data_IF_021816086401
#
_entry.id   IF_021816086401
#
_cell.length_a   1.000
_cell.length_b   1.000
_cell.length_c   1.000
_cell.angle_alpha   90.00
_cell.angle_beta   90.00
_cell.angle_gamma   90.00
#
_symmetry.space_group_name_H-M   'P 1'
#
loop_
_entity.id
_entity.type
_entity.pdbx_description
1 polymer ?
#
# COMPACT_ATOMS: atom_id res chain seq x y z
N UNK A 1 2.00 -71.14 -18.03
CA UNK A 1 3.02 -70.06 -18.43
C UNK A 1 2.61 -69.22 -19.50
N UNK A 2 2.24 -68.14 -18.41
CA UNK A 2 2.45 -66.84 -19.07
C UNK A 2 2.68 -65.63 -18.36
N UNK A 3 3.43 -64.82 -18.59
CA UNK A 3 4.28 -63.50 -17.58
C UNK A 3 3.22 -62.44 -17.92
N UNK A 4 2.75 -62.24 -16.23
CA UNK A 4 2.22 -61.03 -16.76
C UNK A 4 3.26 -60.02 -16.22
N UNK A 5 3.14 -58.65 -17.60
CA UNK A 5 3.81 -57.59 -17.54
C UNK A 5 3.09 -56.45 -16.77
N UNK A 6 4.30 -56.33 -15.37
CA UNK A 6 3.67 -54.65 -14.83
C UNK A 6 4.24 -53.88 -15.49
N UNK A 7 3.45 -53.06 -15.82
CA UNK A 7 3.42 -51.25 -16.21
C UNK A 7 3.55 -50.53 -15.04
N UNK A 8 5.01 -49.79 -15.76
CA UNK A 8 5.31 -48.73 -14.97
C UNK A 8 4.69 -47.43 -15.00
N UNK A 9 4.40 -47.03 -13.82
CA UNK A 9 3.44 -45.59 -14.01
C UNK A 9 5.06 -44.61 -13.54
N UNK A 10 4.93 -44.17 -15.13
CA UNK A 10 5.73 -42.97 -14.72
C UNK A 10 5.38 -41.70 -13.94
N UNK A 11 5.99 -40.66 -13.36
CA UNK A 11 5.59 -39.90 -12.72
C UNK A 11 5.32 -38.64 -14.05
N UNK A 12 4.14 -38.01 -13.35
CA UNK A 12 3.17 -37.31 -14.08
C UNK A 12 4.35 -35.49 -14.09
N UNK A 13 4.76 -34.95 -14.90
CA UNK A 13 5.62 -33.45 -15.20
C UNK A 13 4.54 -32.46 -14.13
N UNK A 14 5.38 -32.27 -13.39
CA UNK A 14 4.86 -30.74 -12.56
C UNK A 14 6.10 -29.92 -11.99
N UNK A 15 7.09 -30.02 -13.24
CA UNK A 15 8.51 -28.98 -13.12
C UNK A 15 8.63 -27.78 -13.25
N UNK A 16 7.87 -27.96 -14.63
CA UNK A 16 7.87 -26.31 -16.13
C UNK A 16 7.25 -25.55 -15.42
N UNK A 17 5.63 -26.12 -14.82
CA UNK A 17 4.66 -24.95 -14.28
C UNK A 17 5.36 -24.52 -13.21
N UNK A 18 5.91 -25.07 -12.25
CA UNK A 18 6.54 -24.63 -10.79
C UNK A 18 8.09 -23.51 -11.47
N UNK A 19 8.62 -24.09 -12.23
CA UNK A 19 9.66 -23.28 -12.47
C UNK A 19 9.25 -21.69 -13.42
N UNK A 20 8.27 -22.36 -13.97
CA UNK A 20 7.49 -20.52 -14.85
C UNK A 20 7.16 -19.57 -13.80
N UNK A 21 6.23 -20.38 -12.68
CA UNK A 21 6.11 -19.58 -11.76
C UNK A 21 7.01 -19.34 -10.59
N UNK A 22 8.25 -19.81 -10.91
CA UNK A 22 9.28 -19.56 -9.93
C UNK A 22 9.87 -18.10 -11.02
N UNK A 23 10.21 -17.99 -12.03
CA UNK A 23 10.75 -17.02 -12.91
C UNK A 23 10.05 -16.25 -13.10
N UNK A 24 8.67 -15.74 -12.91
CA UNK A 24 7.73 -15.08 -13.28
C UNK A 24 8.30 -13.88 -11.43
N UNK A 25 8.66 -14.74 -10.64
CA UNK A 25 8.70 -14.33 -9.72
C UNK A 25 10.01 -13.66 -9.02
N UNK A 26 10.86 -13.52 -10.15
CA UNK A 26 12.56 -12.98 -9.64
C UNK A 26 12.21 -11.80 -10.07
N UNK A 27 11.57 -10.84 -10.79
CA UNK A 27 11.44 -9.25 -10.92
C UNK A 27 10.55 -8.52 -10.71
N UNK A 28 10.12 -8.58 -9.12
CA UNK A 28 9.84 -7.40 -8.88
C UNK A 28 10.74 -5.84 -9.00
N UNK A 29 10.46 -4.95 -9.71
CA UNK A 29 11.41 -3.93 -9.85
C UNK A 29 11.34 -2.87 -8.59
N UNK A 30 12.31 -3.51 -7.35
CA UNK A 30 11.84 -2.68 -6.05
C UNK A 30 13.60 -2.03 -6.09
N UNK A 31 13.19 -0.85 -5.46
CA UNK A 31 14.82 0.18 -5.81
C UNK A 31 14.54 0.53 -4.07
N UNK A 32 15.95 1.23 -3.46
CA UNK A 32 15.69 2.07 -2.08
C UNK A 32 16.34 3.05 -2.82
N UNK A 33 15.40 4.23 -2.34
CA UNK A 33 16.25 5.82 -2.93
C UNK A 33 16.10 6.76 -1.41
N UNK A 34 16.90 7.62 -1.29
CA UNK A 34 16.95 8.57 -0.32
C UNK A 34 15.83 9.71 -0.39
N UNK A 35 15.11 9.79 0.26
CA UNK A 35 13.89 10.56 0.42
C UNK A 35 13.63 11.59 1.66
N UNK A 36 14.48 12.53 2.06
CA UNK A 36 13.98 13.66 3.62
C UNK A 36 15.25 12.82 4.17
N UNK A 37 16.77 12.08 3.40
CA UNK A 37 17.60 11.24 4.53
C UNK A 37 17.28 10.55 4.84
N UNK A 38 15.69 9.20 4.32
CA UNK A 38 15.26 8.47 4.70
C UNK A 38 15.27 7.43 3.82
N UNK A 39 16.35 5.99 4.23
CA UNK A 39 16.18 4.99 3.11
C UNK A 39 14.92 4.82 2.60
N UNK A 40 13.89 5.01 1.59
CA UNK A 40 12.72 4.63 1.11
C UNK A 40 12.67 3.36 -0.03
N UNK A 41 11.62 2.64 0.09
CA UNK A 41 11.78 1.27 -0.87
C UNK A 41 10.86 1.75 -1.89
N UNK A 42 10.73 1.59 -2.67
CA UNK A 42 10.18 2.18 -4.25
C UNK A 42 9.67 1.05 -4.33
N UNK A 43 8.81 0.65 -5.62
CA UNK A 43 8.25 -0.51 -6.25
C UNK A 43 7.58 0.31 -8.02
N UNK A 44 8.37 0.14 -9.25
CA UNK A 44 8.33 0.45 -10.08
C UNK A 44 8.03 -0.50 -11.37
N UNK A 45 6.60 -0.17 -12.17
CA UNK A 45 6.61 -0.92 -13.29
C UNK A 45 6.72 -0.10 -14.47
N UNK A 46 7.65 -0.46 -15.39
CA UNK A 46 7.71 0.60 -16.85
C UNK A 46 8.90 1.14 -17.03
N UNK A 47 9.33 1.46 -18.07
CA UNK A 47 10.55 1.17 -18.83
C UNK A 47 11.32 2.09 -18.35
N UNK A 48 11.37 2.72 -17.13
CA UNK A 48 12.53 4.13 -16.57
C UNK A 48 12.63 3.77 -15.40
N UNK A 49 12.33 2.55 -14.62
CA UNK A 49 12.67 2.19 -12.82
C UNK A 49 14.15 2.61 -13.20
N UNK A 50 15.18 2.34 -13.84
CA UNK A 50 16.84 2.15 -14.09
C UNK A 50 17.13 2.99 -13.42
N UNK A 51 16.76 4.17 -14.04
CA UNK A 51 17.22 5.90 -13.42
C UNK A 51 16.19 7.05 -12.57
N UNK A 52 15.36 6.28 -12.27
CA UNK A 52 14.43 7.44 -11.66
C UNK A 52 14.65 8.25 -12.10
N UNK A 53 14.63 8.46 -13.59
CA UNK A 53 14.08 9.75 -14.07
C UNK A 53 13.24 9.71 -15.21
N UNK A 54 11.88 9.83 -15.43
CA UNK A 54 11.22 9.53 -16.59
C UNK A 54 11.80 10.56 -17.49
N UNK A 55 11.74 9.99 -18.71
CA UNK A 55 11.96 10.73 -19.85
C UNK A 55 10.70 11.55 -20.40
N UNK A 56 11.17 12.39 -21.43
CA UNK A 56 10.16 13.52 -22.06
C UNK A 56 8.92 12.90 -22.88
N UNK A 57 8.72 11.67 -22.83
CA UNK A 57 7.67 10.60 -23.72
C UNK A 57 6.47 10.74 -22.15
N UNK A 58 5.78 11.20 -22.36
CA UNK A 58 4.91 12.04 -21.03
C UNK A 58 3.78 10.51 -20.95
N UNK A 59 4.32 9.61 -20.79
CA UNK A 59 3.42 8.81 -20.25
C UNK A 59 2.83 8.48 -18.74
N UNK A 60 1.41 8.18 -18.53
CA UNK A 60 1.12 8.61 -17.14
C UNK A 60 1.82 8.08 -16.43
N UNK A 61 1.99 8.70 -15.31
CA UNK A 61 2.27 8.14 -13.75
C UNK A 61 1.30 8.08 -13.04
N UNK A 62 0.98 6.56 -12.26
CA UNK A 62 0.24 5.88 -11.20
C UNK A 62 0.93 5.99 -10.18
N UNK A 63 0.76 6.87 -8.79
CA UNK A 63 1.58 6.97 -7.97
C UNK A 63 0.43 6.18 -6.73
N UNK A 64 0.71 5.19 -6.35
CA UNK A 64 0.38 4.32 -5.41
C UNK A 64 0.56 4.73 -4.16
N UNK A 65 -0.11 4.87 -3.22
CA UNK A 65 0.18 5.71 -1.38
C UNK A 65 -0.34 5.01 -0.56
N UNK A 66 0.46 4.02 0.17
CA UNK A 66 -0.19 2.89 0.63
C UNK A 66 -0.79 3.16 2.13
N UNK A 67 -1.56 2.37 2.70
CA UNK A 67 -2.14 2.89 3.91
C UNK A 67 -1.39 2.53 4.92
N UNK A 68 -1.44 1.97 5.99
CA UNK A 68 -0.75 1.89 7.48
C UNK A 68 -1.31 0.39 8.13
N UNK A 69 0.12 -0.84 7.89
CA UNK A 69 1.27 -0.56 7.71
C UNK A 69 1.84 -0.19 6.27
N UNK A 70 2.78 0.74 6.14
CA UNK A 70 3.16 1.88 5.12
C UNK A 70 4.76 0.94 4.32
N UNK A 71 4.57 -0.35 3.88
CA UNK A 71 5.28 -0.95 3.09
C UNK A 71 4.28 -1.42 1.40
N UNK A 72 4.83 -0.79 0.53
CA UNK A 72 4.05 -1.07 -0.61
C UNK A 72 4.53 -2.68 -1.23
N UNK A 73 5.30 -3.19 -0.23
CA UNK A 73 5.20 -4.30 -1.06
C UNK A 73 3.70 -4.86 -0.48
N UNK A 74 3.03 -4.85 0.10
CA UNK A 74 1.55 -5.36 0.02
C UNK A 74 1.07 -5.00 -1.11
N UNK A 75 0.99 -3.84 -2.24
CA UNK A 75 0.56 -3.68 -2.72
C UNK A 75 1.20 -3.84 -4.25
N UNK A 76 2.10 -4.64 -4.35
CA UNK A 76 2.71 -5.59 -5.58
C UNK A 76 1.95 -6.18 -6.47
N UNK A 77 1.05 -7.02 -6.26
CA UNK A 77 0.10 -7.36 -6.94
C UNK A 77 -1.37 -6.66 -7.74
N UNK A 78 -1.98 -5.52 -6.84
CA UNK A 78 -2.56 -4.71 -7.13
C UNK A 78 -1.83 -3.54 -8.03
N UNK A 79 -0.64 -2.85 -8.26
CA UNK A 79 0.05 -2.64 -9.14
C UNK A 79 0.29 -3.12 -10.23
N UNK A 80 0.93 -4.55 -10.23
CA UNK A 80 1.15 -5.29 -11.70
C UNK A 80 0.09 -4.94 -12.51
N UNK A 81 -1.23 -5.70 -11.77
CA UNK A 81 -2.62 -5.89 -12.37
C UNK A 81 -2.92 -4.27 -12.94
N UNK A 82 -2.63 -3.34 -12.90
CA UNK A 82 -2.55 -1.77 -13.62
C UNK A 82 -1.86 -1.87 -14.40
N UNK A 83 -0.83 -2.57 -14.11
CA UNK A 83 0.49 -2.09 -15.50
C UNK A 83 0.38 -3.02 -16.22
N UNK A 84 0.55 -4.50 -16.17
CA UNK A 84 0.55 -5.48 -17.31
C UNK A 84 -1.04 -5.01 -18.11
N UNK A 85 -2.35 -5.07 -17.39
CA UNK A 85 -3.54 -4.41 -17.68
C UNK A 85 -3.90 -3.65 -18.67
N UNK A 86 -3.01 -2.49 -18.30
CA UNK A 86 -2.95 -1.22 -19.20
C UNK A 86 -1.80 -1.36 -20.32
N UNK A 87 -1.02 -2.45 -20.16
CA UNK A 87 0.20 -2.68 -21.78
C UNK A 87 0.86 -1.64 -21.70
N UNK A 88 1.40 -1.22 -20.69
CA UNK A 88 2.92 -0.31 -20.67
C UNK A 88 2.12 1.01 -20.70
N UNK A 89 0.45 1.57 -20.80
CA UNK A 89 0.48 2.97 -21.39
C UNK A 89 0.55 3.82 -20.16
N UNK A 90 0.81 3.15 -19.09
CA UNK A 90 1.16 3.99 -17.79
C UNK A 90 2.25 3.46 -17.50
N UNK A 91 3.34 4.66 -16.25
CA UNK A 91 4.26 3.97 -15.63
C UNK A 91 3.47 3.75 -13.92
N UNK A 92 3.47 2.86 -13.12
CA UNK A 92 3.21 2.66 -11.94
C UNK A 92 3.79 2.33 -11.21
N UNK A 93 3.91 3.57 -9.73
CA UNK A 93 4.81 3.53 -8.85
C UNK A 93 4.66 3.51 -7.64
N UNK A 94 4.89 2.57 -6.66
CA UNK A 94 4.82 2.93 -5.26
C UNK A 94 5.54 3.31 -4.51
N UNK A 95 5.47 3.86 -3.24
CA UNK A 95 6.65 4.55 -2.46
C UNK A 95 6.08 4.28 -0.86
N UNK A 96 6.57 3.37 -0.82
CA UNK A 96 6.71 3.05 1.16
C UNK A 96 6.35 4.40 1.99
N UNK A 97 5.78 4.09 3.31
CA UNK A 97 6.42 5.16 4.34
C UNK A 97 7.59 5.18 4.70
N UNK A 98 7.79 6.55 5.33
CA UNK A 98 9.41 6.45 5.30
C UNK A 98 9.74 5.73 7.08
N UNK A 99 10.49 4.58 6.80
CA UNK A 99 10.72 4.07 8.18
C UNK A 99 9.67 3.22 8.22
N UNK A 100 8.93 2.31 7.21
CA UNK A 100 7.99 1.04 7.27
C UNK A 100 8.66 -0.33 6.61
N UNK A 101 10.27 0.16 6.27
CA UNK A 101 10.39 -0.46 5.40
C UNK A 101 11.97 -0.64 5.95
N UNK A 102 12.44 -1.73 6.82
CA UNK A 102 14.45 -1.89 6.92
C UNK A 102 14.84 -1.74 5.39
N UNK A 103 15.73 -1.00 4.89
CA UNK A 103 16.58 -0.93 3.83
C UNK A 103 17.97 -2.01 4.44
N UNK A 104 18.19 -2.53 2.85
CA UNK A 104 19.24 -3.17 2.70
C UNK A 104 20.84 -2.68 3.56
N UNK A 105 21.55 -3.44 4.20
CA UNK A 105 23.10 -2.84 4.35
C UNK A 105 23.90 -2.34 3.72
N UNK A 106 24.16 -1.30 3.61
CA UNK A 106 24.50 -0.47 4.80
C UNK A 106 24.01 0.53 5.50
N UNK A 107 22.40 0.68 4.63
CA UNK A 107 21.98 1.70 4.50
C UNK A 107 20.90 1.54 6.36
N UNK A 108 20.87 2.55 6.95
CA UNK A 108 19.97 2.66 8.51
C UNK A 108 18.84 3.52 7.93
N UNK A 109 17.76 3.23 8.72
CA UNK A 109 16.44 4.23 9.04
C UNK A 109 17.08 5.21 10.03
N UNK A 110 17.29 6.36 10.16
CA UNK A 110 16.92 7.22 11.27
C UNK A 110 16.34 6.68 11.95
N UNK A 111 17.05 6.71 13.52
CA UNK A 111 16.26 6.85 15.22
C UNK A 111 15.34 7.19 15.26
N UNK A 112 14.13 6.53 15.57
CA UNK A 112 12.56 7.37 15.64
C UNK A 112 13.06 8.04 16.79
N UNK A 113 13.21 8.14 17.92
CA UNK A 113 13.32 8.47 19.09
C UNK A 113 14.22 9.95 18.79
N UNK A 114 15.18 10.07 18.27
CA UNK A 114 15.77 11.35 17.88
C UNK A 114 15.20 12.13 16.68
N UNK A 115 14.35 11.53 15.92
CA UNK A 115 13.72 12.27 14.69
C UNK A 115 12.18 11.68 14.73
N UNK A 116 11.44 11.61 15.78
CA UNK A 116 9.95 11.40 15.50
C UNK A 116 8.88 11.57 14.76
N UNK A 117 9.61 13.51 14.06
CA UNK A 117 8.84 14.41 13.15
C UNK A 117 8.96 13.51 12.15
N UNK A 118 9.60 12.95 11.74
CA UNK A 118 10.28 12.09 9.95
C UNK A 118 9.36 11.13 9.96
N UNK A 119 8.70 10.51 10.90
CA UNK A 119 7.53 9.18 11.02
C UNK A 119 6.29 9.52 11.74
N UNK A 120 5.93 10.94 11.68
CA UNK A 120 4.56 11.64 12.28
C UNK A 120 3.79 11.19 10.48
N UNK A 121 1.99 11.98 10.97
CA UNK A 121 1.69 12.34 9.77
C UNK A 121 2.02 13.36 8.77
N UNK A 122 2.22 14.68 9.39
CA UNK A 122 3.06 15.42 8.70
C UNK A 122 4.54 15.26 7.85
N UNK A 123 5.41 14.66 8.74
CA UNK A 123 6.28 13.65 7.85
C UNK A 123 6.23 12.97 7.06
N UNK A 124 5.54 11.93 6.99
CA UNK A 124 4.68 11.38 6.16
C UNK A 124 4.08 12.02 4.82
N UNK A 125 3.42 12.88 4.92
CA UNK A 125 3.18 13.93 4.23
C UNK A 125 4.39 15.14 2.97
N UNK A 126 5.16 15.25 3.85
CA UNK A 126 6.08 15.96 3.27
C UNK A 126 7.09 15.10 2.77
N UNK A 127 7.34 13.97 3.34
CA UNK A 127 8.37 12.84 2.62
C UNK A 127 7.18 12.81 1.00
N UNK A 128 6.13 12.59 1.26
CA UNK A 128 5.71 11.82 -0.32
C UNK A 128 5.88 13.31 -1.17
N UNK A 129 5.62 14.38 -0.76
CA UNK A 129 5.53 15.82 -1.40
C UNK A 129 7.19 15.62 -1.71
N UNK A 130 7.93 15.55 -1.00
CA UNK A 130 9.68 15.38 -1.70
C UNK A 130 9.61 14.49 -2.34
N UNK A 131 9.52 13.05 -2.38
CA UNK A 131 9.33 11.97 -3.63
C UNK A 131 9.10 12.42 -5.05
N UNK A 132 7.70 13.12 -4.66
CA UNK A 132 7.53 13.73 -6.13
C UNK A 132 8.06 14.71 -7.14
N UNK A 133 8.79 15.65 -6.22
CA UNK A 133 9.61 16.45 -6.76
C UNK A 133 10.76 16.15 -6.81
N UNK A 134 11.49 14.80 -6.56
CA UNK A 134 12.68 14.65 -6.54
C UNK A 134 12.91 13.71 -7.74
N UNK A 135 11.70 12.78 -7.82
CA UNK A 135 11.56 11.68 -8.47
C UNK A 135 10.44 11.41 -10.22
N UNK A 136 9.66 12.50 -9.67
CA UNK A 136 8.42 12.91 -10.76
C UNK A 136 8.90 14.01 -11.38
N UNK A 137 8.95 13.87 -12.69
CA UNK A 137 9.48 14.92 -13.81
C UNK A 137 7.87 16.11 -13.51
N UNK A 138 8.40 17.04 -13.94
CA UNK A 138 7.89 18.13 -13.49
C UNK A 138 6.52 19.04 -15.13
N UNK A 139 5.62 18.31 -14.59
CA UNK A 139 4.32 18.79 -15.74
C UNK A 139 4.22 17.38 -16.15
N UNK A 140 4.68 15.90 -15.46
CA UNK A 140 4.16 14.70 -16.27
C UNK A 140 2.82 14.42 -15.58
N UNK A 141 2.34 13.85 -16.16
CA UNK A 141 0.14 13.81 -16.10
C UNK A 141 0.64 12.70 -14.74
N UNK A 142 -0.11 13.10 -13.54
CA UNK A 142 -0.22 11.86 -11.93
C UNK A 142 -1.60 11.43 -12.00
N UNK A 143 -1.43 10.43 -11.87
CA UNK A 143 -2.55 9.75 -11.49
C UNK A 143 -2.29 9.32 -9.82
N UNK A 144 -3.00 9.41 -8.61
CA UNK A 144 -3.08 9.84 -7.44
C UNK A 144 -3.88 8.65 -7.11
N UNK A 145 -2.84 7.07 -6.42
CA UNK A 145 -4.03 5.88 -5.71
C UNK A 145 -3.56 6.51 -4.60
N UNK A 146 -4.51 6.63 -3.39
CA UNK A 146 -4.39 6.46 -1.78
C UNK A 146 -5.40 5.60 -1.51
N UNK A 147 -4.81 4.42 -0.76
CA UNK A 147 -5.20 3.60 0.25
C UNK A 147 -5.59 3.95 1.60
N UNK A 148 -6.44 3.91 2.48
CA UNK A 148 -6.44 3.93 3.84
C UNK A 148 -6.20 5.45 3.98
N UNK A 149 -5.30 5.55 5.12
CA UNK A 149 -4.45 6.70 5.18
C UNK A 149 -3.95 7.44 4.19
N UNK A 150 -3.00 6.92 3.28
CA UNK A 150 -2.88 7.20 2.19
C UNK A 150 -3.98 7.93 1.30
N UNK A 151 -5.00 7.83 1.49
CA UNK A 151 -6.34 8.89 1.08
C UNK A 151 -5.95 10.16 1.47
N UNK A 152 -5.85 10.71 2.91
CA UNK A 152 -5.81 11.61 3.27
C UNK A 152 -4.06 12.36 3.25
N UNK A 153 -3.48 11.62 2.84
CA UNK A 153 -2.01 12.20 2.14
C UNK A 153 -2.15 12.59 0.61
N UNK A 154 -2.84 11.95 -0.31
CA UNK A 154 -3.24 11.95 -1.25
C UNK A 154 -3.81 13.86 -1.66
N UNK A 155 -4.93 13.93 -0.57
CA UNK A 155 -5.65 15.30 -0.30
C UNK A 155 -4.92 16.45 0.28
N UNK A 156 -4.03 16.02 0.84
CA UNK A 156 -2.67 16.67 1.18
C UNK A 156 -1.58 17.34 0.19
N UNK A 157 -1.69 16.39 -1.04
CA UNK A 157 -0.77 16.64 -1.63
C UNK A 157 -1.60 17.39 -2.67
N UNK A 158 -2.56 17.25 -2.82
CA UNK A 158 -3.51 18.12 -3.94
C UNK A 158 -3.67 19.81 -3.12
N UNK A 159 -3.67 19.52 -1.53
CA UNK A 159 -3.80 20.45 -1.22
C UNK A 159 -2.82 21.52 -1.86
N UNK A 160 -1.34 21.20 -1.02
CA UNK A 160 -0.49 21.25 -0.91
C UNK A 160 0.97 21.83 -2.11
N UNK A 161 0.43 21.11 -3.22
CA UNK A 161 1.27 21.05 -4.47
C UNK A 161 0.28 21.26 -5.73
N UNK A 162 -1.01 22.36 -5.72
CA UNK A 162 -1.68 22.59 -6.62
C UNK A 162 -1.08 22.99 -8.39
N UNK A 163 0.47 22.89 -7.91
CA UNK A 163 1.30 22.90 -9.34
C UNK A 163 1.14 21.78 -9.90
N UNK A 164 1.21 20.25 -9.58
CA UNK A 164 1.58 19.09 -9.97
C UNK A 164 0.15 19.25 -11.31
N UNK A 165 0.76 18.49 -11.91
CA UNK A 165 -0.47 17.95 -13.04
C UNK A 165 -1.44 16.93 -12.75
N UNK A 166 -2.01 16.85 -11.90
CA UNK A 166 -2.88 15.70 -11.13
C UNK A 166 -3.81 15.75 -12.15
N UNK A 167 -4.16 14.38 -13.37
CA UNK A 167 -5.26 14.55 -13.75
C UNK A 167 -6.74 13.59 -13.12
N UNK A 168 -6.49 12.97 -11.81
CA UNK A 168 -7.48 11.97 -11.61
C UNK A 168 -6.89 11.31 -9.76
N UNK A 169 -7.46 11.64 -9.15
CA UNK A 169 -7.16 10.90 -7.72
C UNK A 169 -7.85 9.54 -7.21
N UNK A 170 -7.82 9.12 -7.18
CA UNK A 170 -8.92 7.06 -6.64
C UNK A 170 -8.12 7.51 -5.07
N UNK A 171 -9.50 7.53 -4.38
CA UNK A 171 -9.57 7.53 -2.83
C UNK A 171 -10.18 6.11 -2.83
N UNK A 172 -8.99 5.07 -2.14
CA UNK A 172 -9.63 3.41 -1.41
C UNK A 172 -9.39 3.18 -0.68
N UNK A 173 -10.69 3.29 -0.21
CA UNK A 173 -11.14 2.70 1.72
C UNK A 173 -10.58 3.71 2.58
N UNK A 174 -11.03 4.96 1.99
CA UNK A 174 -10.39 6.28 2.72
C UNK A 174 -10.30 6.61 4.41
N UNK A 175 -9.56 6.67 4.98
CA UNK A 175 -9.44 6.87 6.66
C UNK A 175 -8.88 8.49 6.33
N UNK A 176 -9.48 9.35 6.25
CA UNK A 176 -9.54 11.30 6.15
C UNK A 176 -10.32 11.75 6.71
N UNK A 177 -11.17 10.83 7.85
CA UNK A 177 -12.16 11.30 9.30
C UNK A 177 -11.65 10.92 10.46
N UNK A 178 -11.74 11.22 11.53
CA UNK A 178 -12.60 10.98 13.01
C UNK A 178 -12.10 9.55 12.78
N UNK A 179 -10.70 9.22 12.89
CA UNK A 179 -10.03 7.93 13.52
C UNK A 179 -9.73 7.65 14.76
N UNK A 180 -10.17 8.68 15.61
CA UNK A 180 -10.31 7.82 17.10
C UNK A 180 -11.53 7.59 17.36
N UNK A 181 -12.97 8.34 16.58
CA UNK A 181 -13.74 7.08 16.77
C UNK A 181 -14.06 5.82 15.92
N UNK A 182 -13.25 5.42 15.09
CA UNK A 182 -13.23 4.03 14.12
C UNK A 182 -13.55 2.87 15.21
N UNK A 183 -14.20 2.08 15.21
CA UNK A 183 -14.51 0.91 15.75
C UNK A 183 -12.81 0.25 16.31
N UNK A 184 -12.38 -0.12 15.18
CA UNK A 184 -10.15 -0.86 15.29
C UNK A 184 -9.63 0.23 16.30
N UNK A 185 -10.04 1.25 16.31
CA UNK A 185 -8.96 2.15 16.94
C UNK A 185 -9.11 1.67 18.52
N UNK A 186 -10.19 1.31 19.39
CA UNK A 186 -10.23 1.02 20.43
C UNK A 186 -9.56 -0.03 20.74
N UNK A 187 -8.81 -0.86 20.31
CA UNK A 187 -8.32 -2.23 19.83
C UNK A 187 -7.21 -1.78 20.14
N UNK A 188 -6.79 -1.25 19.12
CA UNK A 188 -5.45 -0.58 18.65
C UNK A 188 -4.51 0.76 19.06
N UNK A 189 -5.78 1.29 19.91
CA UNK A 189 -5.26 2.27 20.47
C UNK A 189 -4.04 1.85 22.17
N UNK A 190 -4.73 1.44 23.03
CA UNK A 190 -4.19 0.76 23.65
C UNK A 190 -2.70 -0.18 23.73
N UNK A 191 -2.58 -0.64 22.21
CA UNK A 191 -1.40 -1.64 22.00
C UNK A 191 -0.18 -0.48 21.40
N UNK A 192 -0.76 0.23 21.18
CA UNK A 192 0.38 1.51 20.50
C UNK A 192 0.48 2.42 22.09
N UNK A 193 -0.30 3.02 22.65
CA UNK A 193 -0.20 3.96 23.45
C UNK A 193 0.02 3.25 24.83
N UNK A 194 0.18 2.61 25.22
CA UNK A 194 0.32 1.97 26.71
C UNK A 194 0.99 0.62 26.39
N UNK A 195 0.47 -0.26 25.94
CA UNK A 195 1.30 -1.80 25.50
C UNK A 195 2.85 -1.72 24.58
N UNK A 196 2.79 -0.57 24.10
CA UNK A 196 4.05 -0.59 23.21
C UNK A 196 5.29 -1.13 23.12
N UNK A 197 6.08 -0.77 24.84
CA UNK A 197 7.59 -1.33 25.01
C UNK A 197 7.73 -2.58 24.65
N UNK A 198 6.06 -3.78 25.76
CA UNK A 198 5.66 -5.16 25.92
C UNK A 198 5.64 -5.80 23.90
N UNK A 199 4.79 -4.56 23.75
CA UNK A 199 4.62 -5.18 21.76
C UNK A 199 5.64 -5.23 21.06
N UNK A 200 6.70 -4.18 21.35
CA UNK A 200 7.96 -4.51 20.84
C UNK A 200 8.45 -5.45 21.19
N UNK A 201 8.44 -6.20 22.62
CA UNK A 201 9.83 -6.74 22.96
C UNK A 201 9.46 -8.15 22.81
N UNK A 202 7.97 -8.21 22.82
CA UNK A 202 7.58 -9.73 21.93
C UNK A 202 7.51 -9.92 20.48
N UNK A 203 7.44 -8.94 19.50
CA UNK A 203 7.74 -9.15 18.02
C UNK A 203 9.57 -9.42 18.28
N UNK A 204 10.37 -8.23 19.20
CA UNK A 204 11.48 -8.62 18.88
C UNK A 204 11.98 -10.08 19.39
N UNK A 205 11.47 -10.95 20.53
CA UNK A 205 11.49 -11.81 20.25
C UNK A 205 11.55 -12.85 19.63
N UNK A 206 10.06 -12.38 19.00
CA UNK A 206 9.61 -13.63 17.78
C UNK A 206 10.67 -13.85 16.49
N UNK A 207 11.53 -12.50 16.31
CA UNK A 207 12.43 -12.45 15.58
C UNK A 207 13.88 -13.61 15.60
N UNK A 208 14.07 -14.13 16.94
CA UNK A 208 15.11 -15.05 17.58
C UNK A 208 14.27 -16.19 17.24
N UNK A 209 13.20 -16.60 16.56
CA UNK A 209 12.85 -18.28 16.10
C UNK A 209 13.21 -18.26 14.63
N UNK A 210 13.37 -19.97 14.63
CA UNK A 210 13.46 -19.79 13.30
C UNK A 210 13.07 -19.56 11.69
N UNK A 211 13.29 -18.97 10.90
CA UNK A 211 13.05 -18.37 10.18
C UNK A 211 11.48 -19.20 9.07
N UNK A 212 11.54 -20.61 9.57
CA UNK A 212 10.56 -21.30 9.50
C UNK A 212 9.10 -21.21 10.59
N UNK A 213 9.90 -20.85 11.33
CA UNK A 213 8.65 -20.74 12.65
C UNK A 213 7.84 -19.06 12.56
N UNK A 214 9.07 -18.62 12.16
CA UNK A 214 8.37 -16.67 11.86
C UNK A 214 7.22 -16.94 10.48
N UNK A 215 7.84 -17.66 9.53
CA UNK A 215 6.72 -17.46 8.41
C UNK A 215 5.43 -18.51 8.79
N UNK A 216 5.70 -19.05 9.30
CA UNK A 216 4.41 -19.98 9.93
C UNK A 216 3.49 -18.91 10.71
N UNK A 217 3.96 -18.17 11.33
CA UNK A 217 3.26 -17.73 12.56
C UNK A 217 2.78 -16.36 11.51
N UNK A 218 3.45 -16.01 10.74
CA UNK A 218 2.90 -14.80 10.06
C UNK A 218 1.55 -14.93 8.83
N UNK A 219 2.02 -15.99 8.38
CA UNK A 219 1.24 -16.87 7.44
C UNK A 219 -0.23 -17.32 8.30
N UNK A 220 -0.13 -18.26 9.68
CA UNK A 220 -1.32 -18.08 10.52
C UNK A 220 -1.69 -16.70 10.65
N UNK A 221 -1.28 -15.50 10.87
CA UNK A 221 -1.91 -14.35 11.60
C UNK A 221 -2.86 -13.87 10.14
N UNK A 222 -1.92 -13.50 8.93
CA UNK A 222 -2.49 -13.03 7.95
C UNK A 222 -3.75 -13.69 6.83
N UNK A 223 -3.43 -15.33 7.32
CA UNK A 223 -4.60 -16.53 7.25
C UNK A 223 -5.92 -16.20 8.26
N UNK A 224 -6.06 -16.03 9.37
CA UNK A 224 -6.78 -15.74 10.31
C UNK A 224 -7.41 -14.55 9.85
N UNK A 225 -6.58 -12.58 9.82
CA UNK A 225 -7.18 -11.88 9.55
C UNK A 225 -7.39 -11.64 8.28
N UNK A 226 -7.46 -12.43 7.24
CA UNK A 226 -8.35 -12.50 6.01
C UNK A 226 -9.43 -13.26 5.79
N UNK A 227 -9.97 -13.38 6.87
CA UNK A 227 -11.26 -14.63 6.95
C UNK A 227 -11.20 -15.83 6.40
N UNK A 228 -9.72 -16.55 6.57
CA UNK A 228 -9.33 -18.00 5.88
C UNK A 228 -8.86 -17.61 4.86
N UNK A 229 -8.72 -16.86 3.70
CA UNK A 229 -8.14 -16.30 2.42
C UNK A 229 -7.09 -16.80 2.66
N UNK A 230 -6.45 -17.00 1.50
CA UNK A 230 -4.82 -17.35 1.18
C UNK A 230 -4.34 -16.08 0.56
N UNK A 231 -3.04 -15.70 1.25
CA UNK A 231 -2.50 -14.40 1.17
C UNK A 231 -1.48 -14.09 0.34
N UNK A 232 -1.32 -13.25 -0.75
CA UNK A 232 -0.19 -13.13 -1.83
C UNK A 232 0.99 -13.47 -1.57
N UNK A 233 1.97 -13.94 -1.83
CA UNK A 233 3.63 -14.06 -1.35
C UNK A 233 4.03 -12.40 -0.94
N UNK A 234 3.63 -11.26 -1.85
CA UNK A 234 3.98 -10.36 -1.68
C UNK A 234 3.78 -9.96 -0.58
N UNK A 235 2.50 -9.96 0.36
CA UNK A 235 2.30 -10.31 1.61
C UNK A 235 2.85 -10.62 2.26
N UNK A 236 3.16 -11.62 2.39
CA UNK A 236 4.05 -12.43 3.58
C UNK A 236 5.39 -12.10 3.47
N UNK A 237 6.17 -11.56 2.30
CA UNK A 237 7.74 -10.93 2.20
C UNK A 237 6.82 -9.17 3.38
N UNK A 238 5.86 -8.61 2.57
CA UNK A 238 6.04 -6.62 3.33
C UNK A 238 5.90 -7.94 4.85
N UNK A 239 4.83 -8.29 5.39
CA UNK A 239 4.84 -8.86 6.86
C UNK A 239 5.80 -9.01 7.70
N UNK A 240 7.06 -10.19 7.02
CA UNK A 240 8.43 -10.57 7.72
C UNK A 240 9.28 -9.10 7.48
N UNK A 241 8.98 -7.82 7.14
CA UNK A 241 10.32 -7.01 6.49
C UNK A 241 9.75 -5.96 7.89
N UNK A 242 8.58 -5.92 7.69
CA UNK A 242 7.53 -4.80 8.38
C UNK A 242 7.83 -5.16 9.68
N UNK A 243 8.35 -6.52 10.69
CA UNK A 243 8.15 -6.97 11.80
C UNK A 243 9.62 -6.44 12.26
N UNK A 244 10.33 -5.50 11.95
CA UNK A 244 12.01 -5.07 12.70
C UNK A 244 11.53 -3.99 13.49
N UNK A 245 11.83 -4.08 14.90
CA UNK A 245 11.75 -3.15 15.64
C UNK A 245 12.27 -2.02 15.27
N UNK A 246 13.02 -1.50 14.48
CA UNK A 246 12.85 0.25 13.65
C UNK A 246 11.70 0.07 13.11
N UNK A 247 11.00 -0.72 12.04
CA UNK A 247 9.85 -0.06 10.91
C UNK A 247 9.03 -0.25 12.32
N UNK A 248 8.44 -0.94 13.48
CA UNK A 248 7.53 -1.35 14.09
C UNK A 248 7.64 0.57 15.12
N UNK A 249 8.58 0.73 15.33
CA UNK A 249 8.82 1.74 16.31
C UNK A 249 7.88 2.81 15.33
N UNK A 250 8.74 3.37 13.80
CA UNK A 250 8.20 4.24 13.54
C UNK A 250 6.35 4.20 13.19
N UNK A 251 6.22 2.59 13.04
CA UNK A 251 4.90 2.57 12.54
C UNK A 251 3.85 3.04 13.79
N UNK A 252 4.51 2.87 14.97
CA UNK A 252 3.71 3.25 16.40
C UNK A 252 3.36 5.10 16.74
N UNK A 253 3.94 5.46 16.02
CA UNK A 253 4.35 7.06 16.03
C UNK A 253 3.31 7.53 15.30
N UNK A 254 3.43 7.03 13.88
CA UNK A 254 2.32 7.20 12.90
C UNK A 254 1.55 6.70 13.05
N UNK A 255 0.85 5.91 13.75
CA UNK A 255 -0.22 5.13 14.09
C UNK A 255 -0.91 6.09 15.01
N UNK A 256 -0.17 6.23 16.02
CA UNK A 256 -0.72 7.27 17.37
C UNK A 256 -0.62 8.79 17.28
N UNK A 257 -0.08 9.20 15.91
CA UNK A 257 0.12 10.96 15.34
C UNK A 257 -1.65 10.96 14.35
N UNK A 258 -1.45 9.96 13.51
CA UNK A 258 -2.55 9.71 12.90
C UNK A 258 -4.00 9.69 13.51
N UNK A 259 -4.30 8.84 14.81
CA UNK A 259 -5.64 8.93 15.16
C UNK A 259 -5.10 10.09 16.06
N UNK A 260 -4.77 10.57 16.99
CA UNK A 260 -4.72 11.78 17.28
C UNK A 260 -5.34 12.73 16.77
N UNK A 261 -4.75 13.60 15.28
CA UNK A 261 -4.75 14.58 13.86
C UNK A 261 -5.58 14.47 12.90
N UNK A 262 -5.66 12.59 12.61
CA UNK A 262 -6.90 12.94 11.46
C UNK A 262 -8.14 12.68 12.02
N UNK A 263 -8.62 13.92 12.17
CA UNK A 263 -9.78 14.19 13.27
C UNK A 263 -11.37 14.74 11.96
N UNK A 264 -11.27 15.75 11.43
CA UNK A 264 -11.63 16.26 10.24
C UNK A 264 -11.36 16.21 8.64
N UNK A 265 -12.42 15.71 8.15
CA UNK A 265 -12.74 15.82 6.25
C UNK A 265 -12.17 17.30 5.95
N UNK A 266 -11.08 17.23 5.35
CA UNK A 266 -10.92 18.24 4.36
C UNK A 266 -11.87 18.59 3.14
N UNK A 267 -12.79 18.99 3.75
CA UNK A 267 -14.01 19.36 2.74
C UNK A 267 -13.60 20.41 1.62
N UNK A 268 -12.85 21.59 2.14
CA UNK A 268 -12.63 22.47 1.07
C UNK A 268 -11.49 22.04 0.09
N UNK A 269 -10.73 20.55 0.27
CA UNK A 269 -9.70 20.69 -0.49
C UNK A 269 -10.53 19.13 -1.71
N UNK A 270 -11.91 18.60 -0.71
CA UNK A 270 -12.77 17.46 -1.89
C UNK A 270 -13.16 18.75 -2.64
N UNK A 271 -14.24 19.12 -2.65
CA UNK A 271 -14.83 20.54 -2.64
C UNK A 271 -14.05 21.25 -4.16
N UNK A 272 -12.95 21.58 -3.91
CA UNK A 272 -11.95 21.95 -5.05
C UNK A 272 -11.59 20.97 -6.31
N UNK A 273 -11.53 19.60 -5.56
CA UNK A 273 -10.87 18.62 -6.65
C UNK A 273 -12.10 17.29 -6.50
N UNK A 274 -13.47 18.06 -6.50
CA UNK A 274 -14.41 17.15 -7.00
C UNK A 274 -14.56 16.30 -8.18
N UNK A 275 -13.89 17.30 -9.39
CA UNK A 275 -14.40 16.32 -10.35
C UNK A 275 -13.17 15.82 -10.73
N UNK A 276 -11.93 15.51 -10.45
CA UNK A 276 -10.44 14.78 -10.13
C UNK A 276 -10.61 13.56 -8.90
N UNK A 277 -11.70 13.36 -8.09
CA UNK A 277 -11.73 12.77 -7.21
C UNK A 277 -12.49 11.39 -7.65
N UNK A 278 -12.19 9.98 -7.67
CA UNK A 278 -13.23 9.01 -7.14
C UNK A 278 -13.05 8.38 -5.98
N UNK A 279 -14.16 8.02 -5.16
CA UNK A 279 -14.10 7.87 -3.46
C UNK A 279 -14.62 6.40 -3.47
N UNK A 280 -13.91 5.42 -2.91
CA UNK A 280 -14.20 4.39 -2.72
C UNK A 280 -14.70 3.63 -1.65
N UNK A 281 -15.68 3.53 -1.18
CA UNK A 281 -15.83 2.58 0.47
C UNK A 281 -15.76 1.36 0.23
N UNK A 282 -15.75 0.52 1.70
CA UNK A 282 -15.89 -0.49 2.05
C UNK A 282 -17.32 -0.92 2.36
N UNK A 283 -18.19 -1.35 2.21
CA UNK A 283 -19.43 -1.64 2.59
C UNK A 283 -19.75 -2.50 4.21
N UNK A 284 -18.44 -3.12 4.48
CA UNK A 284 -18.21 -3.27 5.55
C UNK A 284 -16.69 -3.21 6.73
N UNK A 285 -16.53 -2.09 6.47
CA UNK A 285 -15.41 -1.31 6.87
C UNK A 285 -14.94 -0.44 8.01
N UNK A 286 -14.40 -1.44 9.03
CA UNK A 286 -14.44 -0.91 10.42
C UNK A 286 -13.17 0.24 10.56
N UNK A 287 -12.92 0.45 9.46
CA UNK A 287 -12.09 1.71 9.54
C UNK A 287 -12.86 2.94 9.26
N UNK A 288 -13.20 2.96 8.26
CA UNK A 288 -13.86 3.91 7.36
C UNK A 288 -15.97 3.09 7.12
N UNK A 289 -16.26 3.52 8.45
CA UNK A 289 -17.51 2.90 8.11
C UNK A 289 -18.92 3.56 7.02
N UNK A 290 -19.84 2.57 6.81
CA UNK A 290 -20.76 3.55 5.43
C UNK A 290 -21.28 4.10 5.91
N UNK A 291 -21.35 5.14 6.83
CA UNK A 291 -21.78 6.17 7.47
C UNK A 291 -21.28 7.31 7.07
N UNK A 292 -20.19 7.08 6.42
CA UNK A 292 -19.05 8.27 5.95
C UNK A 292 -19.16 8.13 4.53
N UNK A 293 -19.60 7.23 3.74
CA UNK A 293 -19.82 7.17 2.31
C UNK A 293 -21.27 7.49 2.47
N UNK A 294 -22.39 7.59 2.75
CA UNK A 294 -23.70 8.28 3.09
C UNK A 294 -23.20 9.83 3.09
N UNK A 295 -22.32 9.99 4.18
CA UNK A 295 -22.48 11.47 4.66
C UNK A 295 -21.64 12.14 3.64
N UNK A 296 -20.87 11.46 2.80
CA UNK A 296 -20.15 12.46 1.79
C UNK A 296 -20.28 12.42 0.73
N UNK A 297 -21.69 11.61 0.30
CA UNK A 297 -22.56 11.64 -1.20
C UNK A 297 -23.41 12.41 -0.81
N UNK A 298 -24.00 12.74 0.60
CA UNK A 298 -25.32 13.84 0.71
C UNK A 298 -24.15 15.85 0.68
N UNK A 299 -22.75 15.51 1.46
CA UNK A 299 -22.19 16.81 1.42
C UNK A 299 -21.51 16.85 -0.11
N UNK A 300 -21.67 15.92 -0.51
CA UNK A 300 -20.68 16.27 -2.29
C UNK A 300 -21.51 15.34 -3.18
N UNK A 301 -22.76 16.14 -3.85
CA UNK A 301 -23.57 15.23 -4.25
C UNK A 301 -22.95 15.28 -6.20
N UNK A 302 -21.89 16.10 -6.12
CA UNK A 302 -21.57 15.84 -7.75
C UNK A 302 -19.83 15.16 -8.02
N UNK A 303 -19.31 14.86 -6.95
CA UNK A 303 -18.53 13.55 -6.78
C UNK A 303 -18.97 12.16 -7.07
N UNK A 304 -17.99 11.52 -7.78
CA UNK A 304 -17.28 10.61 -7.84
C UNK A 304 -17.45 9.97 -6.47
N UNK A 305 -18.58 9.18 -5.78
CA UNK A 305 -18.82 8.52 -4.81
C UNK A 305 -19.16 7.17 -4.78
N UNK A 306 -18.72 5.96 -4.62
CA UNK A 306 -18.68 4.80 -4.87
C UNK A 306 -18.48 3.87 -4.07
N UNK A 307 -19.74 2.54 -3.49
CA UNK A 307 -19.62 1.83 -2.81
C UNK A 307 -19.41 0.41 -3.45
N UNK A 308 -18.55 -0.14 -2.72
CA UNK A 308 -18.31 -1.71 -3.25
C UNK A 308 -19.34 -2.61 -2.60
N UNK A 309 -19.68 -3.32 -3.25
CA UNK A 309 -20.79 -4.07 -4.02
C UNK A 309 -20.44 -5.56 -3.79
N UNK A 310 -19.06 -6.23 -4.07
CA UNK A 310 -18.26 -7.14 -4.17
C UNK A 310 -17.65 -7.41 -2.85
N UNK A 311 -17.63 -7.24 -1.93
CA UNK A 311 -17.28 -7.53 -0.20
C UNK A 311 -15.74 -7.28 -0.08
N UNK A 312 -15.23 -6.39 -0.91
CA UNK A 312 -14.02 -6.43 -0.30
C UNK A 312 -13.90 -5.57 0.80
N UNK A 313 -12.75 -6.02 1.69
CA UNK A 313 -12.60 -5.72 2.85
C UNK A 313 -11.26 -4.43 3.18
N UNK A 314 -11.27 -3.96 3.71
CA UNK A 314 -10.22 -2.46 3.61
C UNK A 314 -8.84 -3.15 3.84
N UNK A 315 -8.31 -4.05 4.36
CA UNK A 315 -7.28 -4.43 3.86
C UNK A 315 -6.79 -5.89 2.34
N UNK A 316 -7.28 -5.01 1.29
CA UNK A 316 -7.49 -5.95 0.20
C UNK A 316 -6.36 -6.36 -0.27
N UNK A 317 -5.56 -5.29 -0.27
CA UNK A 317 -4.06 -6.14 -0.19
C UNK A 317 -3.50 -7.10 0.46
N UNK A 318 -4.24 -7.71 0.85
CA UNK A 318 -3.46 -9.24 1.51
C UNK A 318 -4.02 -10.35 0.66
N UNK A 319 -5.29 -10.36 0.14
CA UNK A 319 -5.75 -11.40 -0.49
C UNK A 319 -6.41 -10.85 -1.77
N UNK A 320 -6.90 -10.05 -2.38
CA UNK A 320 -7.49 -9.22 -2.69
C UNK A 320 -7.16 -8.32 -3.74
N UNK A 321 -5.43 -8.27 -4.04
CA UNK A 321 -5.20 -6.86 -4.69
C UNK A 321 -5.01 -7.11 -6.11
N UNK A 322 -5.27 -8.29 -6.84
CA UNK A 322 -5.70 -8.41 -8.13
C UNK A 322 -7.20 -7.58 -8.95
N UNK A 323 -8.07 -8.13 -7.82
CA UNK A 323 -9.38 -7.93 -8.11
C UNK A 323 -9.73 -6.21 -8.10
N UNK A 324 -8.81 -5.59 -6.81
CA UNK A 324 -9.04 -4.27 -6.80
C UNK A 324 -8.23 -4.13 -7.55
N UNK A 325 -6.57 -4.04 -7.94
CA UNK A 325 -6.23 -3.38 -9.28
C UNK A 325 -6.65 -3.80 -10.76
N UNK A 326 -7.61 -5.05 -11.03
CA UNK A 326 -8.53 -4.75 -12.18
C UNK A 326 -9.66 -3.67 -12.09
N UNK A 327 -9.97 -3.19 -11.01
CA UNK A 327 -11.02 -2.34 -11.35
C UNK A 327 -10.76 -0.79 -11.05
N UNK A 328 -9.37 -0.76 -10.53
CA UNK A 328 -8.97 0.13 -10.77
C UNK A 328 -8.31 0.83 -12.38
N UNK A 329 -7.50 -0.35 -12.55
CA UNK A 329 -7.44 -0.48 -14.19
C UNK A 329 -8.14 0.07 -14.97
N UNK A 330 -9.67 -0.32 -14.83
CA UNK A 330 -11.11 -0.06 -15.82
C UNK A 330 -11.18 1.29 -15.80
N UNK A 331 -11.09 1.62 -14.62
CA UNK A 331 -11.06 3.53 -14.54
C UNK A 331 -10.21 4.22 -14.87
N UNK A 332 -8.75 3.60 -14.79
CA UNK A 332 -8.00 4.20 -15.61
C UNK A 332 -7.52 4.12 -16.86
N UNK A 333 -8.65 2.91 -17.53
CA UNK A 333 -8.43 2.98 -18.98
C UNK A 333 -9.68 3.88 -19.78
N UNK A 334 -10.85 4.28 -18.33
CA UNK A 334 -11.68 4.96 -19.29
C UNK A 334 -11.33 6.51 -19.71
N UNK A 335 -10.22 6.32 -18.32
CA UNK A 335 -9.43 8.36 -18.57
C UNK A 335 -8.91 8.10 -19.82
N UNK A 336 -8.16 7.43 -20.04
CA UNK A 336 -6.86 7.48 -21.21
C UNK A 336 -7.32 7.33 -22.85
N UNK A 337 -9.20 7.10 -22.75
CA UNK A 337 -9.78 7.31 -23.87
C UNK A 337 -9.96 8.38 -24.24
#
# INVERSE_FOLDING_TARGET
>A
MEKGGAASLQPGSNSDDDAAAQQQQQDIPMYFVSVNKVPTQVICFGDQCSGLVATDDAKPVVLVIPGNPGSIEFYTEFMREIYEGLKGKVIVWGVSHAGHVAPPKPMQIPNVEDHPTLYSCEGQIGHKLSFIKQYIPSGAPLILVGHSIGCHMVLEILKRAPELNVRKAFLLFPAIQSLDACPRVSIINPLVTYLRPLTVATLSALRLLPRGVQNLLIRLYIFLATACTTPHRSSLRGAVNYFRPECLMACFVFTRDIIQNVRERDNETIARHADKLTVYYGQNDHWSPVEYYDDMRRTFPEADVRLCERGFRHAFVLDRGVDVGSMVRGWIETLLR
#
